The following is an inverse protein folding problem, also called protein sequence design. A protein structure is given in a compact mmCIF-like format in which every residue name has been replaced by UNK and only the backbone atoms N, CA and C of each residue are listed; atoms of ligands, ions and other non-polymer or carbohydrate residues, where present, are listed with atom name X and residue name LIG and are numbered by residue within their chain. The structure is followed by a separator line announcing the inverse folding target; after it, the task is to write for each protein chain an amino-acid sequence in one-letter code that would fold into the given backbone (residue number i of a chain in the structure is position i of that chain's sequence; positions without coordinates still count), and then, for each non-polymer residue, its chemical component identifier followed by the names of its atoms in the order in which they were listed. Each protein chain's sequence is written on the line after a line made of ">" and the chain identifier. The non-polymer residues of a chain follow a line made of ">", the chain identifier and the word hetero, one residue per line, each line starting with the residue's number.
data_IF_490366985135
#
_entry.id   IF_490366985135
#
_cell.length_a   1.000
_cell.length_b   1.000
_cell.length_c   1.000
_cell.angle_alpha   90.00
_cell.angle_beta   90.00
_cell.angle_gamma   90.00
#
_symmetry.space_group_name_H-M   'P 1'
#
loop_
_entity.id
_entity.type
_entity.pdbx_description
1 polymer ?
#
# COMPACT_ATOMS: atom_id res chain seq x y z
N UNK A 1 -47.90 62.78 -14.93
CA UNK A 1 -48.05 61.46 -15.05
C UNK A 1 -46.84 60.95 -16.06
N UNK A 2 -45.73 59.99 -15.21
CA UNK A 2 -45.24 60.05 -16.29
C UNK A 2 -44.86 58.00 -15.37
N UNK A 3 -44.95 57.17 -16.67
CA UNK A 3 -45.75 55.69 -16.76
C UNK A 3 -43.52 54.93 -16.55
N UNK A 4 -43.60 54.74 -15.72
CA UNK A 4 -41.90 53.56 -15.67
C UNK A 4 -42.60 52.27 -16.09
N UNK A 5 -41.62 51.95 -16.81
CA UNK A 5 -42.20 50.58 -17.31
C UNK A 5 -40.47 50.00 -16.71
N UNK A 6 -41.04 48.96 -15.91
CA UNK A 6 -39.51 48.02 -15.36
C UNK A 6 -39.45 46.79 -16.49
N UNK A 7 -38.81 46.62 -17.48
CA UNK A 7 -38.21 45.66 -17.77
C UNK A 7 -37.68 44.82 -17.23
N UNK A 8 -38.45 43.45 -16.61
CA UNK A 8 -38.34 42.31 -15.65
C UNK A 8 -37.07 41.49 -16.94
N UNK A 9 -35.99 41.33 -16.91
CA UNK A 9 -35.22 40.45 -17.37
C UNK A 9 -34.96 39.48 -16.54
N UNK A 10 -35.57 38.18 -17.02
CA UNK A 10 -35.68 36.40 -16.71
C UNK A 10 -34.36 35.86 -16.98
N UNK A 11 -33.58 35.79 -15.65
CA UNK A 11 -32.03 35.47 -16.57
C UNK A 11 -32.23 33.75 -16.13
N UNK A 12 -32.78 32.90 -17.22
CA UNK A 12 -32.84 31.76 -16.96
C UNK A 12 -30.95 31.09 -16.96
N UNK A 13 -30.53 30.73 -15.40
CA UNK A 13 -29.48 30.19 -15.36
C UNK A 13 -29.68 28.54 -15.38
N UNK A 14 -29.32 27.94 -16.51
CA UNK A 14 -29.50 26.74 -17.17
C UNK A 14 -28.34 26.40 -16.01
N UNK A 15 -28.64 25.15 -15.30
CA UNK A 15 -27.92 24.79 -14.60
C UNK A 15 -27.22 23.49 -15.66
N UNK A 16 -26.15 23.12 -16.00
CA UNK A 16 -25.69 22.16 -16.58
C UNK A 16 -25.14 20.92 -15.15
N UNK A 17 -26.10 20.64 -14.89
CA UNK A 17 -25.92 19.29 -13.69
C UNK A 17 -25.05 18.11 -14.85
N UNK A 18 -23.43 18.53 -14.68
CA UNK A 18 -22.84 17.45 -14.66
C UNK A 18 -23.30 16.43 -13.94
N UNK A 19 -23.45 15.17 -14.37
CA UNK A 19 -23.87 14.06 -13.63
C UNK A 19 -22.44 13.27 -13.36
N UNK A 20 -21.93 13.40 -12.46
CA UNK A 20 -21.15 12.41 -12.08
C UNK A 20 -22.02 11.59 -12.32
N UNK A 21 -21.38 10.78 -12.77
CA UNK A 21 -21.62 9.01 -12.60
C UNK A 21 -21.15 8.74 -11.49
N UNK A 22 -21.94 7.90 -10.43
CA UNK A 22 -21.71 7.55 -9.50
C UNK A 22 -21.18 6.49 -9.27
N UNK A 23 -20.09 5.86 -8.79
CA UNK A 23 -19.44 4.55 -8.98
C UNK A 23 -21.00 3.30 -8.45
N UNK A 24 -20.43 2.57 -9.00
CA UNK A 24 -21.95 1.75 -8.70
C UNK A 24 -21.80 1.43 -7.19
N UNK A 25 -22.65 0.98 -6.38
CA UNK A 25 -22.82 0.44 -4.94
C UNK A 25 -21.87 -0.81 -5.13
N UNK A 26 -20.93 -1.38 -4.36
CA UNK A 26 -20.26 -2.66 -4.64
C UNK A 26 -20.88 -3.42 -3.05
N UNK A 27 -21.03 -4.87 -3.89
CA UNK A 27 -21.34 -5.95 -2.63
C UNK A 27 -20.51 -6.86 -2.37
N UNK A 28 -20.39 -7.06 -1.33
CA UNK A 28 -19.32 -8.25 -1.24
C UNK A 28 -19.98 -9.58 -0.30
N UNK A 29 -19.44 -10.45 -1.01
CA UNK A 29 -19.78 -12.01 -0.84
C UNK A 29 -18.84 -13.15 -0.01
N UNK A 30 -19.72 -13.74 1.28
CA UNK A 30 -18.22 -14.70 1.48
C UNK A 30 -18.86 -15.94 1.31
N UNK A 31 -17.98 -17.22 0.97
CA UNK A 31 -18.69 -18.33 1.11
C UNK A 31 -17.84 -19.21 0.58
N UNK A 32 -18.36 -20.52 0.01
CA UNK A 32 -17.51 -21.72 -0.46
C UNK A 32 -17.97 -21.79 -1.93
N UNK A 33 -16.96 -22.33 -2.87
CA UNK A 33 -17.09 -23.23 -4.05
C UNK A 33 -16.50 -24.66 -3.76
N UNK A 34 -17.87 -25.08 -3.69
CA UNK A 34 -17.37 -26.71 -3.42
C UNK A 34 -17.55 -26.82 -2.51
N UNK A 35 -16.78 -28.08 -1.89
CA UNK A 35 -16.85 -28.80 -0.36
C UNK A 35 -15.91 -28.06 0.23
N UNK A 36 -15.11 -26.97 -0.03
CA UNK A 36 -13.68 -26.61 1.11
C UNK A 36 -12.83 -25.49 0.29
N UNK A 37 -13.60 -24.41 -0.95
CA UNK A 37 -12.75 -23.58 -1.07
C UNK A 37 -13.51 -22.34 -0.52
N UNK A 38 -12.69 -21.36 0.50
CA UNK A 38 -13.54 -20.39 0.72
C UNK A 38 -12.76 -19.15 0.10
N UNK A 39 -13.93 -18.26 -0.52
CA UNK A 39 -14.02 -17.37 -1.58
C UNK A 39 -14.66 -16.31 -1.10
N UNK A 40 -13.81 -15.05 -1.69
CA UNK A 40 -14.76 -13.98 -1.09
C UNK A 40 -14.71 -12.96 -2.65
N UNK A 41 -16.10 -12.89 -3.28
CA UNK A 41 -16.57 -12.12 -4.29
C UNK A 41 -17.04 -11.13 -4.58
N UNK A 42 -16.43 -9.85 -5.11
CA UNK A 42 -17.29 -8.88 -5.06
C UNK A 42 -17.61 -8.53 -6.75
N UNK A 43 -19.33 -7.38 -5.93
CA UNK A 43 -19.75 -7.43 -7.65
C UNK A 43 -20.17 -5.83 -7.36
N UNK A 44 -20.28 -5.21 -8.64
CA UNK A 44 -20.52 -3.94 -9.09
C UNK A 44 -21.79 -3.79 -10.26
N UNK A 45 -22.41 -3.14 -9.72
CA UNK A 45 -23.83 -3.46 -11.10
C UNK A 45 -23.40 -2.64 -12.05
N UNK A 46 -22.84 -2.72 -13.24
CA UNK A 46 -23.03 -1.63 -14.27
C UNK A 46 -24.35 -1.66 -15.75
N UNK A 47 -24.69 -0.58 -16.13
CA UNK A 47 -25.68 -0.58 -17.06
C UNK A 47 -25.80 -2.00 -17.96
N UNK A 48 -24.55 -3.25 -18.00
CA UNK A 48 -24.97 -3.82 -19.04
C UNK A 48 -24.75 -5.48 -18.41
N UNK A 49 -24.74 -5.01 -17.16
CA UNK A 49 -24.29 -6.55 -16.30
C UNK A 49 -23.90 -6.11 -14.88
N UNK A 50 -23.20 -6.74 -14.81
CA UNK A 50 -22.03 -6.83 -13.27
C UNK A 50 -20.66 -6.90 -13.77
N UNK A 51 -19.98 -6.15 -13.29
CA UNK A 51 -18.44 -6.52 -12.94
C UNK A 51 -18.40 -6.65 -11.55
N UNK A 52 -17.19 -8.01 -11.59
CA UNK A 52 -16.94 -8.16 -10.47
C UNK A 52 -15.43 -8.42 -10.17
N UNK A 53 -15.08 -9.25 -9.33
CA UNK A 53 -13.67 -10.17 -9.03
C UNK A 53 -14.10 -10.95 -7.72
N UNK A 54 -13.18 -11.97 -7.88
CA UNK A 54 -13.09 -12.83 -6.55
C UNK A 54 -11.86 -13.56 -6.57
N UNK A 55 -11.35 -13.81 -5.17
CA UNK A 55 -10.33 -14.51 -4.55
C UNK A 55 -10.60 -15.78 -3.66
N UNK A 56 -10.05 -17.47 -3.91
CA UNK A 56 -9.47 -17.68 -2.99
C UNK A 56 -9.10 -17.65 -1.64
N UNK A 57 -9.38 -17.72 -0.48
CA UNK A 57 -9.21 -17.08 0.55
C UNK A 57 -7.73 -17.19 0.85
N UNK A 58 -7.31 -18.80 0.44
CA UNK A 58 -5.60 -18.71 0.58
C UNK A 58 -4.80 -18.28 -0.35
N UNK A 59 -4.76 -18.31 -1.77
CA UNK A 59 -4.40 -17.55 -2.51
C UNK A 59 -4.04 -16.04 -2.42
N UNK A 60 -5.69 -15.22 -2.21
CA UNK A 60 -5.52 -13.66 -2.35
C UNK A 60 -5.44 -13.07 -3.09
N UNK A 61 -5.18 -13.57 -4.64
CA UNK A 61 -5.11 -12.82 -5.86
C UNK A 61 -6.25 -12.98 -7.08
N UNK A 62 -6.84 -11.77 -6.61
CA UNK A 62 -7.64 -11.33 -7.68
C UNK A 62 -8.13 -12.00 -9.03
N UNK A 63 -9.33 -12.56 -9.23
CA UNK A 63 -10.09 -13.61 -10.65
C UNK A 63 -10.87 -12.26 -11.37
N UNK A 64 -11.03 -11.46 -12.13
CA UNK A 64 -12.18 -10.35 -12.79
C UNK A 64 -13.07 -11.25 -13.31
N UNK A 65 -14.24 -11.32 -13.16
CA UNK A 65 -15.60 -11.42 -13.36
C UNK A 65 -16.31 -10.26 -14.46
N UNK A 66 -17.43 -10.82 -15.64
CA UNK A 66 -18.13 -9.97 -16.01
C UNK A 66 -19.21 -10.69 -16.44
N UNK A 67 -20.57 -9.82 -16.24
CA UNK A 67 -22.01 -10.98 -17.28
C UNK A 67 -23.23 -10.47 -16.10
N UNK A 68 -23.87 -11.17 -16.11
CA UNK A 68 -25.23 -11.33 -15.65
C UNK A 68 -24.58 -11.75 -14.41
N UNK A 69 -25.87 -11.92 -13.26
CA UNK A 69 -25.64 -12.51 -12.06
C UNK A 69 -26.23 -14.33 -12.56
N UNK A 70 -27.25 -14.38 -13.19
CA UNK A 70 -27.13 -15.73 -13.54
C UNK A 70 -25.86 -16.54 -14.81
N UNK A 71 -24.65 -15.42 -15.03
CA UNK A 71 -23.94 -16.06 -15.80
C UNK A 71 -22.39 -15.18 -16.15
N UNK A 72 -21.86 -15.29 -14.65
CA UNK A 72 -20.50 -14.29 -14.50
C UNK A 72 -19.59 -15.31 -15.15
N UNK A 73 -18.72 -14.43 -16.45
CA UNK A 73 -17.67 -15.26 -17.06
C UNK A 73 -16.39 -15.15 -16.46
N UNK A 74 -15.53 -15.49 -16.25
CA UNK A 74 -14.00 -15.53 -15.33
C UNK A 74 -13.48 -15.27 -16.40
N UNK A 75 -12.07 -13.90 -16.12
CA UNK A 75 -11.27 -14.06 -16.92
C UNK A 75 -10.15 -14.74 -17.09
N UNK A 76 -9.18 -14.64 -18.45
CA UNK A 76 -8.77 -15.57 -19.22
C UNK A 76 -7.27 -14.89 -18.71
N UNK A 77 -5.78 -16.04 -18.14
CA UNK A 77 -4.62 -15.53 -18.24
C UNK A 77 -4.36 -15.15 -19.18
N UNK A 78 -4.06 -13.72 -19.32
CA UNK A 78 -3.55 -13.04 -20.86
C UNK A 78 -1.67 -14.10 -21.18
N UNK A 79 -1.59 -14.38 -20.72
CA UNK A 79 -0.29 -15.29 -20.79
C UNK A 79 -0.54 -17.23 -22.10
N UNK A 80 -1.41 -17.20 -21.76
CA UNK A 80 -2.25 -18.58 -22.32
C UNK A 80 -2.49 -18.08 -23.86
N UNK A 81 -2.37 -16.97 -24.07
CA UNK A 81 -3.02 -16.40 -25.05
C UNK A 81 -2.80 -15.19 -26.18
N UNK A 82 -1.01 -14.54 -25.63
CA UNK A 82 -0.34 -13.37 -25.70
C UNK A 82 -0.16 -13.24 -27.23
N UNK A 83 -0.09 -14.11 -28.34
CA UNK A 83 0.03 -13.91 -29.30
C UNK A 83 -0.98 -13.71 -30.35
N UNK A 84 -2.22 -14.18 -30.11
CA UNK A 84 -3.40 -13.87 -30.66
C UNK A 84 -3.89 -12.29 -30.41
N UNK A 85 -3.40 -11.70 -29.54
CA UNK A 85 -3.63 -10.39 -29.23
C UNK A 85 -2.61 -9.14 -29.21
N UNK A 86 -1.23 -9.42 -30.27
CA UNK A 86 -0.23 -8.82 -30.87
C UNK A 86 -1.13 -7.65 -31.91
N UNK A 87 -1.95 -6.80 -31.45
CA UNK A 87 -2.09 -5.36 -32.49
C UNK A 87 -3.65 -5.03 -31.74
N UNK A 88 -3.69 -5.37 -30.82
CA UNK A 88 -4.92 -5.12 -29.90
C UNK A 88 -5.10 -3.86 -29.07
N UNK A 89 -5.71 -2.36 -29.22
CA UNK A 89 -5.89 -1.75 -28.22
C UNK A 89 -6.28 -1.76 -27.49
N UNK A 90 -6.90 -3.10 -26.82
CA UNK A 90 -7.27 -3.32 -25.53
C UNK A 90 -6.36 -4.45 -24.44
N UNK A 91 -5.18 -3.72 -24.73
CA UNK A 91 -3.54 -4.99 -24.02
C UNK A 91 -4.34 -4.78 -22.61
N UNK A 92 -4.47 -3.66 -22.02
CA UNK A 92 -4.94 -3.70 -20.46
C UNK A 92 -6.20 -3.84 -20.03
N UNK A 93 -7.16 -5.06 -20.79
CA UNK A 93 -8.80 -5.32 -20.32
C UNK A 93 -8.25 -6.73 -20.48
N UNK A 94 -9.53 -7.52 -19.09
CA UNK A 94 -9.53 -9.09 -19.42
C UNK A 94 -9.82 -9.58 -20.16
N UNK A 95 -9.63 -10.84 -20.57
CA UNK A 95 -10.26 -11.39 -21.37
C UNK A 95 -11.03 -12.43 -20.96
N UNK A 96 -12.87 -12.27 -21.42
CA UNK A 96 -13.54 -13.09 -20.81
C UNK A 96 -13.82 -13.91 -21.49
N UNK A 97 -13.77 -14.33 -23.10
CA UNK A 97 -13.98 -15.04 -24.13
C UNK A 97 -12.64 -15.45 -24.64
N UNK A 98 -12.86 -17.25 -24.41
CA UNK A 98 -11.41 -17.59 -25.30
C UNK A 98 -11.39 -17.62 -26.66
N UNK A 99 -10.51 -16.66 -27.11
CA UNK A 99 -10.59 -16.73 -28.53
C UNK A 99 -10.34 -17.85 -29.50
N UNK A 100 -10.51 -18.83 -28.69
CA UNK A 100 -9.88 -19.92 -30.07
C UNK A 100 -11.08 -21.04 -29.84
N UNK A 101 -11.84 -21.16 -28.73
CA UNK A 101 -13.65 -21.41 -28.83
C UNK A 101 -14.24 -20.97 -28.96
N UNK A 102 -14.66 -19.32 -28.77
CA UNK A 102 -15.67 -18.36 -29.08
C UNK A 102 -16.47 -18.90 -27.59
N UNK A 103 -16.02 -19.08 -26.49
CA UNK A 103 -17.13 -19.52 -25.28
C UNK A 103 -16.01 -19.04 -24.46
N UNK A 104 -16.75 -18.71 -23.06
CA UNK A 104 -16.19 -18.63 -21.76
C UNK A 104 -15.48 -19.94 -21.44
N UNK A 105 -14.50 -19.72 -20.53
CA UNK A 105 -13.77 -21.01 -20.44
C UNK A 105 -14.43 -21.56 -18.51
N UNK A 106 -14.72 -20.61 -17.76
CA UNK A 106 -15.46 -20.88 -16.59
C UNK A 106 -16.02 -19.84 -16.60
N UNK A 107 -17.51 -20.11 -15.84
CA UNK A 107 -18.80 -19.32 -15.38
C UNK A 107 -19.47 -19.73 -14.46
N UNK A 108 -20.16 -19.12 -13.86
CA UNK A 108 -20.59 -18.96 -12.37
C UNK A 108 -22.33 -18.77 -13.05
N UNK A 109 -22.77 -19.76 -12.44
CA UNK A 109 -23.83 -20.32 -12.87
C UNK A 109 -24.85 -19.53 -11.54
N UNK A 110 -25.66 -18.27 -11.54
CA UNK A 110 -26.43 -18.22 -10.07
C UNK A 110 -27.31 -17.62 -10.14
N UNK A 111 -28.19 -16.81 -9.04
CA UNK A 111 -28.86 -16.56 -8.16
C UNK A 111 -28.69 -15.82 -7.31
N UNK A 112 -29.05 -14.97 -7.08
CA UNK A 112 -29.49 -14.07 -5.93
C UNK A 112 -30.64 -14.17 -5.15
N UNK A 113 -30.93 -14.77 -3.82
CA UNK A 113 -32.06 -15.42 -2.81
C UNK A 113 -31.81 -14.24 -1.28
N UNK A 114 -32.30 -13.14 -0.92
CA UNK A 114 -32.03 -12.24 0.02
C UNK A 114 -30.87 -12.25 0.19
N UNK A 115 -29.87 -12.42 0.78
CA UNK A 115 -28.47 -11.86 0.89
C UNK A 115 -27.63 -13.48 0.35
N UNK A 116 -28.53 -14.07 -0.08
CA UNK A 116 -27.30 -15.22 -0.53
C UNK A 116 -26.93 -15.05 -1.85
N UNK A 117 -26.68 -15.55 -2.59
CA UNK A 117 -26.25 -15.71 -4.01
C UNK A 117 -25.33 -17.32 -3.95
N UNK A 118 -26.15 -18.12 -4.96
CA UNK A 118 -26.05 -19.92 -4.73
C UNK A 118 -26.01 -20.32 -5.80
N UNK A 119 -25.33 -21.33 -6.19
CA UNK A 119 -25.48 -21.67 -7.76
C UNK A 119 -24.61 -23.05 -7.88
N UNK A 120 -23.84 -22.41 -9.33
CA UNK A 120 -22.75 -23.93 -10.04
C UNK A 120 -21.72 -23.11 -10.89
N UNK A 121 -20.77 -23.45 -10.34
CA UNK A 121 -19.41 -22.61 -10.89
C UNK A 121 -19.05 -23.65 -12.23
N UNK A 122 -18.73 -23.80 -13.35
CA UNK A 122 -18.26 -24.89 -14.16
C UNK A 122 -17.17 -24.31 -15.00
N UNK A 123 -15.90 -25.56 -15.26
CA UNK A 123 -14.82 -24.84 -16.32
C UNK A 123 -15.08 -25.84 -17.55
N UNK A 124 -15.19 -25.42 -18.19
CA UNK A 124 -14.84 -26.16 -19.74
C UNK A 124 -13.62 -27.01 -20.30
N UNK A 125 -12.55 -26.82 -19.53
CA UNK A 125 -11.18 -26.97 -20.19
C UNK A 125 -11.24 -28.24 -19.32
N UNK A 126 -11.71 -28.05 -17.74
CA UNK A 126 -11.46 -29.53 -16.85
C UNK A 126 -12.46 -30.25 -16.36
N UNK A 127 -13.91 -30.13 -17.45
CA UNK A 127 -15.02 -30.26 -17.01
C UNK A 127 -15.59 -30.51 -15.68
N UNK A 128 -14.92 -29.66 -15.22
CA UNK A 128 -15.58 -29.66 -13.58
C UNK A 128 -17.10 -28.93 -13.64
N UNK A 129 -17.54 -29.27 -12.12
CA UNK A 129 -18.59 -28.61 -11.89
C UNK A 129 -18.85 -28.29 -10.55
N UNK A 130 -19.18 -27.37 -9.82
CA UNK A 130 -18.98 -27.44 -8.41
C UNK A 130 -20.25 -26.36 -7.67
N UNK A 131 -20.51 -26.75 -6.92
CA UNK A 131 -21.75 -26.20 -6.56
C UNK A 131 -20.91 -24.46 -5.45
N UNK A 132 -21.49 -23.39 -5.40
CA UNK A 132 -21.53 -22.52 -4.32
C UNK A 132 -22.29 -21.51 -4.07
N UNK A 133 -22.03 -21.38 -2.86
CA UNK A 133 -22.89 -20.93 -1.53
C UNK A 133 -22.42 -19.64 -0.89
N UNK A 134 -23.01 -18.49 -1.15
CA UNK A 134 -21.76 -17.20 -0.70
C UNK A 134 -22.74 -16.35 -0.09
N UNK A 135 -22.66 -16.11 1.47
CA UNK A 135 -23.50 -14.73 2.16
C UNK A 135 -22.94 -13.02 1.82
N UNK A 136 -24.15 -11.90 1.83
CA UNK A 136 -23.34 -10.96 1.54
C UNK A 136 -22.64 -10.83 2.76
N UNK A 137 -21.59 -10.11 2.82
CA UNK A 137 -20.64 -9.61 4.49
C UNK A 137 -20.78 -8.36 4.47
N UNK A 138 -20.71 -7.34 3.36
CA UNK A 138 -20.62 -6.16 3.10
C UNK A 138 -21.57 -5.47 2.01
N UNK A 139 -21.68 -3.94 2.25
CA UNK A 139 -21.89 -3.21 1.14
C UNK A 139 -21.63 -1.76 1.14
N UNK A 140 -20.62 -1.31 0.03
CA UNK A 140 -20.19 -0.23 -0.04
C UNK A 140 -20.04 0.80 -1.36
N UNK A 141 -19.89 1.94 -1.03
CA UNK A 141 -19.66 2.76 -2.22
C UNK A 141 -18.25 2.97 -2.11
N UNK A 142 -16.94 2.79 -3.34
CA UNK A 142 -16.05 3.19 -3.24
C UNK A 142 -15.85 4.59 -3.25
N UNK A 143 -16.38 5.44 -3.82
CA UNK A 143 -16.28 6.57 -3.98
C UNK A 143 -17.10 7.60 -3.38
N UNK A 144 -17.65 6.89 -1.62
CA UNK A 144 -17.56 7.60 -0.51
C UNK A 144 -16.80 7.79 0.14
N UNK A 145 -15.88 6.76 0.10
CA UNK A 145 -14.28 6.64 0.78
C UNK A 145 -13.21 6.94 -0.37
N UNK A 146 -12.71 7.87 -0.14
CA UNK A 146 -11.52 7.94 -1.06
C UNK A 146 -10.45 8.28 -0.13
N UNK A 147 -9.65 7.99 -0.29
CA UNK A 147 -8.85 6.64 -1.21
C UNK A 147 -9.44 5.53 -0.58
N UNK A 148 -9.72 4.61 -1.84
CA UNK A 148 -9.77 3.45 -1.38
C UNK A 148 -8.91 2.08 -1.65
N UNK A 149 -8.81 0.76 -1.07
CA UNK A 149 -7.63 -0.35 -1.53
C UNK A 149 -6.63 0.62 -0.81
N UNK A 150 -5.54 0.11 -1.74
CA UNK A 150 -4.22 0.60 -1.60
C UNK A 150 -3.94 1.82 -1.33
N UNK A 151 -4.61 2.26 -2.34
CA UNK A 151 -4.82 3.94 -1.73
C UNK A 151 -4.74 4.12 -0.76
N UNK A 152 -6.05 4.09 0.43
CA UNK A 152 -6.35 3.88 1.34
C UNK A 152 -5.24 3.80 2.37
N UNK A 153 -4.89 2.34 2.39
CA UNK A 153 -3.66 1.78 3.30
C UNK A 153 -2.51 3.05 3.20
N UNK A 154 -1.75 3.42 1.91
CA UNK A 154 -0.75 4.25 1.74
C UNK A 154 -1.00 5.28 2.28
N UNK A 155 -2.34 6.10 1.98
CA UNK A 155 -2.36 7.02 3.10
C UNK A 155 -2.13 7.27 4.13
N UNK A 156 -2.67 6.49 4.99
CA UNK A 156 -3.31 6.17 6.13
C UNK A 156 -1.61 5.76 7.08
N UNK A 157 -0.73 5.10 6.43
CA UNK A 157 0.58 4.56 6.71
C UNK A 157 1.82 5.38 6.29
N UNK A 158 1.99 6.51 4.99
CA UNK A 158 2.87 7.27 4.30
C UNK A 158 3.02 8.40 5.36
N UNK A 159 4.20 8.88 6.58
CA UNK A 159 4.43 9.66 7.69
C UNK A 159 4.41 11.23 6.48
N UNK A 160 3.53 11.86 6.73
CA UNK A 160 3.70 13.09 6.10
C UNK A 160 4.72 13.90 7.40
N UNK A 161 5.60 14.69 6.52
CA UNK A 161 6.32 15.51 7.43
C UNK A 161 5.62 16.71 8.07
N UNK A 162 5.87 16.49 9.26
CA UNK A 162 4.76 17.62 10.01
C UNK A 162 3.52 17.11 9.78
N UNK A 163 3.33 16.33 9.14
CA UNK A 163 1.47 16.19 9.27
C UNK A 163 0.94 14.97 10.57
N UNK A 164 0.18 15.45 11.14
CA UNK A 164 -0.76 14.95 11.93
C UNK A 164 -1.71 14.38 10.96
N UNK A 165 -1.12 12.87 10.41
CA UNK A 165 -2.21 11.60 9.13
C UNK A 165 -3.02 11.30 10.19
N UNK A 166 -4.27 11.43 10.26
CA UNK A 166 -5.23 10.89 11.31
C UNK A 166 -5.28 9.53 10.34
N UNK A 167 -4.98 8.83 11.10
CA UNK A 167 -5.00 6.77 10.66
C UNK A 167 -6.09 6.64 10.27
N UNK A 168 -7.68 7.24 9.69
CA UNK A 168 -8.42 7.13 9.97
C UNK A 168 -9.28 6.55 9.58
N UNK A 169 -8.94 6.31 8.13
CA UNK A 169 -9.05 5.54 7.00
C UNK A 169 -8.53 3.93 6.50
N UNK A 170 -8.19 3.69 7.66
CA UNK A 170 -7.87 2.04 7.53
C UNK A 170 -9.14 1.16 6.84
N UNK A 171 -8.42 0.24 5.99
CA UNK A 171 -9.41 -0.51 5.40
C UNK A 171 -9.93 -1.43 6.36
N UNK A 172 -11.12 -1.85 6.03
CA UNK A 172 -12.02 -2.11 7.49
C UNK A 172 -13.17 -2.77 6.98
N UNK A 173 -13.63 -3.86 7.73
CA UNK A 173 -14.97 -4.28 6.78
C UNK A 173 -16.05 -3.27 6.48
N UNK A 174 -16.05 -2.18 7.08
CA UNK A 174 -16.79 -1.32 6.95
C UNK A 174 -16.87 0.20 5.53
N UNK A 175 -15.52 -0.07 5.00
CA UNK A 175 -15.05 0.81 4.68
C UNK A 175 -15.01 0.01 2.65
N UNK A 176 -14.23 -0.66 3.19
CA UNK A 176 -13.36 -1.65 1.92
C UNK A 176 -13.93 -3.73 2.08
N UNK A 177 -14.47 -4.18 2.65
CA UNK A 177 -15.08 -5.53 2.78
C UNK A 177 -14.39 -6.13 2.54
N UNK A 178 -13.72 -6.06 1.39
CA UNK A 178 -13.37 -7.40 0.09
C UNK A 178 -11.70 -7.40 0.60
N UNK A 179 -11.53 -5.87 0.30
CA UNK A 179 -9.85 -5.86 1.07
C UNK A 179 -9.50 -6.30 2.31
N UNK A 180 -10.18 -6.32 3.32
CA UNK A 180 -9.79 -6.14 4.71
C UNK A 180 -10.40 -8.12 4.76
N UNK A 181 -10.81 -8.47 4.00
CA UNK A 181 -11.37 -9.60 4.32
C UNK A 181 -9.86 -10.53 3.41
N UNK A 182 -9.53 -9.71 2.71
CA UNK A 182 -8.54 -10.47 2.24
C UNK A 182 -6.88 -10.14 2.94
N UNK A 183 -6.80 -9.00 3.87
CA UNK A 183 -6.13 -9.40 4.83
C UNK A 183 -5.95 -10.04 6.03
N UNK A 184 -7.44 -10.71 6.36
CA UNK A 184 -7.86 -11.53 7.43
C UNK A 184 -7.11 -12.76 7.58
N UNK A 185 -6.40 -13.37 6.18
CA UNK A 185 -5.50 -14.52 6.33
C UNK A 185 -4.49 -14.55 7.52
N UNK A 186 -4.44 -15.57 7.69
CA UNK A 186 -3.43 -15.87 9.00
C UNK A 186 -1.93 -15.58 9.10
N UNK A 187 -1.55 -15.11 9.73
CA UNK A 187 -0.20 -14.64 9.57
C UNK A 187 0.46 -15.83 10.28
N UNK A 188 2.11 -16.22 9.85
CA UNK A 188 2.93 -16.94 10.48
C UNK A 188 3.71 -16.19 11.76
N UNK A 189 3.70 -16.42 12.77
CA UNK A 189 4.70 -15.67 13.73
C UNK A 189 5.96 -16.33 13.74
N UNK A 190 7.26 -15.62 13.57
CA UNK A 190 8.29 -15.93 14.19
C UNK A 190 8.64 -15.76 15.34
N UNK A 191 9.87 -16.04 15.88
CA UNK A 191 10.45 -15.76 16.73
C UNK A 191 10.42 -14.40 17.85
N UNK A 192 9.77 -14.30 18.89
CA UNK A 192 10.10 -12.70 20.21
C UNK A 192 11.09 -12.41 20.04
N UNK A 193 11.80 -11.38 19.94
CA UNK A 193 12.67 -10.31 20.40
C UNK A 193 12.81 -9.79 21.47
N UNK A 194 13.07 -9.43 22.33
CA UNK A 194 13.36 -8.80 23.62
C UNK A 194 13.96 -8.08 23.77
N UNK A 195 13.66 -6.69 23.90
CA UNK A 195 15.04 -5.94 24.52
C UNK A 195 14.59 -5.02 26.14
N UNK A 196 14.96 -5.29 27.10
CA UNK A 196 13.94 -4.63 28.45
C UNK A 196 12.78 -5.27 28.32
N UNK A 197 11.98 -4.12 28.39
CA UNK A 197 10.29 -4.57 28.67
C UNK A 197 9.70 -3.96 27.49
N UNK A 198 10.23 -4.15 26.00
CA UNK A 198 9.65 -4.09 25.05
C UNK A 198 10.40 -5.17 24.29
N UNK A 199 9.42 -5.97 23.42
CA UNK A 199 9.44 -6.69 22.49
C UNK A 199 9.14 -6.61 21.49
N UNK A 200 9.38 -7.33 20.34
CA UNK A 200 8.91 -7.76 18.59
C UNK A 200 8.84 -9.13 18.32
N UNK A 201 8.19 -9.10 17.35
CA UNK A 201 8.01 -10.50 16.29
C UNK A 201 7.77 -10.15 15.40
N UNK A 202 8.46 -10.85 14.47
CA UNK A 202 8.18 -10.87 12.43
C UNK A 202 7.22 -11.57 12.38
N UNK A 203 6.01 -11.45 11.65
CA UNK A 203 4.94 -12.02 11.46
C UNK A 203 5.01 -12.09 9.70
N UNK A 204 4.29 -13.10 9.05
CA UNK A 204 4.67 -13.18 7.65
C UNK A 204 3.19 -13.82 7.32
N UNK A 205 3.11 -12.88 6.26
CA UNK A 205 1.94 -13.31 4.96
C UNK A 205 2.33 -14.36 4.12
N UNK A 206 1.80 -16.11 4.31
CA UNK A 206 2.72 -16.83 3.55
C UNK A 206 2.51 -16.83 2.01
N UNK A 207 1.22 -16.19 1.89
CA UNK A 207 0.50 -15.97 0.24
C UNK A 207 2.07 -14.99 -0.18
N UNK A 208 2.33 -13.85 -0.02
CA UNK A 208 3.14 -12.58 -0.55
C UNK A 208 4.45 -13.06 0.03
N UNK A 209 4.76 -13.84 1.16
CA UNK A 209 6.11 -14.08 2.11
C UNK A 209 6.94 -12.80 2.34
N UNK A 210 6.07 -11.79 2.83
CA UNK A 210 6.46 -10.34 3.15
C UNK A 210 6.02 -10.68 5.19
N UNK A 211 7.08 -10.81 5.50
CA UNK A 211 7.13 -10.74 6.94
C UNK A 211 7.39 -9.39 7.66
N UNK A 212 6.75 -8.90 8.53
CA UNK A 212 6.24 -7.80 8.83
C UNK A 212 6.73 -7.26 10.76
N UNK A 213 7.21 -6.36 11.70
CA UNK A 213 7.38 -6.35 12.75
C UNK A 213 5.61 -6.19 13.50
N UNK A 214 5.87 -6.97 14.62
CA UNK A 214 4.60 -6.62 15.48
C UNK A 214 5.40 -6.27 16.81
N UNK A 215 4.88 -5.61 17.22
CA UNK A 215 5.00 -5.40 19.32
C UNK A 215 4.50 -6.28 19.81
N UNK A 216 4.85 -6.91 20.95
CA UNK A 216 4.30 -8.03 21.56
C UNK A 216 4.46 -7.27 23.11
N UNK A 217 5.33 -6.69 23.22
CA UNK A 217 5.40 -6.18 24.49
C UNK A 217 6.14 -4.55 24.49
N UNK A 218 5.31 -4.35 25.87
CA UNK A 218 5.10 -2.67 25.98
C UNK A 218 4.50 -2.30 27.27
N UNK A 219 5.20 -1.43 28.21
CA UNK A 219 4.67 -1.18 29.56
C UNK A 219 3.39 -0.36 29.07
N UNK A 220 2.89 0.57 28.34
CA UNK A 220 1.38 0.98 28.18
C UNK A 220 0.85 0.29 26.87
N UNK A 221 -0.08 -0.54 27.21
CA UNK A 221 -0.94 -1.06 26.06
C UNK A 221 -1.17 -0.08 25.07
N UNK A 222 -1.70 0.96 25.67
CA UNK A 222 -2.10 1.91 24.21
C UNK A 222 -1.29 2.01 23.40
N UNK A 223 0.43 2.54 23.55
CA UNK A 223 1.39 2.61 22.86
C UNK A 223 1.74 1.28 22.03
N UNK A 224 1.40 0.36 22.61
CA UNK A 224 1.43 -1.00 22.13
C UNK A 224 0.51 -1.30 20.89
N UNK A 225 -0.93 -0.94 21.23
CA UNK A 225 -2.01 -1.09 20.22
C UNK A 225 -1.89 -0.14 19.25
N UNK A 226 -1.76 1.06 19.14
CA UNK A 226 -1.54 2.50 18.59
C UNK A 226 -0.35 1.95 17.43
N UNK A 227 1.25 1.08 18.04
CA UNK A 227 1.68 1.21 16.94
C UNK A 227 1.75 -0.28 16.18
N UNK A 228 1.22 -1.22 16.58
CA UNK A 228 0.70 -2.42 16.41
C UNK A 228 -0.55 -1.97 15.19
N UNK A 229 -1.16 -1.04 15.37
CA UNK A 229 -2.17 -0.85 14.07
C UNK A 229 -1.51 -0.05 12.75
N UNK A 230 -0.60 0.51 13.52
CA UNK A 230 0.57 1.52 12.10
C UNK A 230 1.31 -0.03 11.68
N UNK A 231 1.89 -0.47 12.05
CA UNK A 231 2.43 -1.58 11.70
C UNK A 231 1.49 -2.92 10.60
N UNK A 232 0.60 -2.81 11.40
CA UNK A 232 -0.53 -3.84 10.61
C UNK A 232 -0.68 -2.96 9.23
N UNK A 233 -1.34 -1.80 9.33
CA UNK A 233 -1.71 -0.90 7.83
C UNK A 233 -0.45 -1.13 6.74
N UNK A 234 0.68 -1.19 7.33
CA UNK A 234 1.80 -1.09 6.15
C UNK A 234 2.27 -2.30 5.87
N UNK A 235 1.81 -3.59 6.80
CA UNK A 235 1.76 -4.77 5.89
C UNK A 235 0.38 -5.00 5.41
N UNK A 236 -0.41 -4.87 5.29
CA UNK A 236 -1.79 -4.78 4.33
C UNK A 236 -1.20 -3.91 2.97
N UNK A 237 -0.44 -2.47 3.36
CA UNK A 237 -0.27 -1.90 1.60
C UNK A 237 0.60 -2.96 1.03
N UNK A 238 1.79 -3.27 1.36
CA UNK A 238 2.59 -3.79 0.80
C UNK A 238 2.11 -5.55 0.31
N UNK A 239 0.96 -5.98 1.61
CA UNK A 239 0.66 -7.68 0.37
C UNK A 239 -0.57 -7.36 -0.22
N UNK A 240 -1.15 -6.30 -0.10
CA UNK A 240 -2.09 -5.54 -1.06
C UNK A 240 -1.89 -4.95 -2.41
N UNK A 241 -0.71 -4.70 -2.36
CA UNK A 241 0.05 -4.23 -3.74
C UNK A 241 0.81 -5.81 -4.16
N UNK A 242 1.33 -6.49 -3.81
CA UNK A 242 1.64 -7.75 -4.18
C UNK A 242 0.73 -8.60 -4.70
N UNK A 243 -0.42 -8.62 -3.92
CA UNK A 243 -1.75 -9.62 -4.45
C UNK A 243 -2.19 -9.01 -5.82
N UNK A 244 -2.33 -7.63 -5.87
CA UNK A 244 -2.92 -7.08 -7.29
C UNK A 244 -2.05 -7.09 -8.29
N UNK A 245 -0.41 -7.16 -7.97
CA UNK A 245 0.52 -7.49 -8.87
C UNK A 245 0.58 -9.11 -9.47
N UNK A 246 0.33 -9.80 -8.89
CA UNK A 246 -0.10 -10.55 -9.04
C UNK A 246 -1.43 -11.45 -10.03
N UNK A 247 -2.24 -10.48 -9.72
CA UNK A 247 -3.79 -10.78 -10.58
C UNK A 247 -3.25 -9.68 -12.22
N UNK A 248 -2.08 -9.20 -12.39
CA UNK A 248 -2.30 -8.48 -13.74
C UNK A 248 -2.05 -9.80 -14.16
N UNK A 249 -1.48 -10.81 -14.46
CA UNK A 249 -1.60 -11.75 -15.32
C UNK A 249 -3.18 -11.93 -15.98
N UNK A 250 -4.26 -11.20 -15.68
CA UNK A 250 -5.31 -11.72 -16.31
C UNK A 250 -5.69 -10.03 -17.03
N UNK A 251 -4.72 -9.40 -16.81
CA UNK A 251 -4.74 -7.62 -17.75
C UNK A 251 -3.48 -7.35 -18.51
N UNK A 252 -2.26 -7.58 -18.67
CA UNK A 252 -0.99 -8.17 -18.75
C UNK A 252 -0.49 -9.14 -19.99
N UNK A 253 0.23 -8.83 -20.38
CA UNK A 253 0.67 -9.67 -21.62
C UNK A 253 2.02 -10.48 -21.46
N UNK A 254 2.72 -9.42 -20.56
CA UNK A 254 4.29 -9.86 -20.11
C UNK A 254 4.13 -10.59 -18.93
N UNK A 255 5.27 -11.01 -18.24
CA UNK A 255 5.61 -11.54 -16.54
C UNK A 255 5.18 -10.69 -15.77
N UNK A 256 3.94 -11.13 -15.15
CA UNK A 256 2.94 -10.40 -14.54
C UNK A 256 3.44 -10.00 -13.07
N UNK A 257 4.55 -10.73 -12.79
CA UNK A 257 4.82 -10.98 -11.15
C UNK A 257 6.18 -10.20 -10.92
N UNK A 258 6.73 -9.68 -11.95
CA UNK A 258 8.29 -9.45 -11.67
C UNK A 258 8.42 -9.63 -9.99
N UNK A 259 9.50 -8.92 -9.12
CA UNK A 259 10.01 -8.79 -7.83
C UNK A 259 8.70 -8.69 -7.28
N UNK A 260 7.48 -7.93 -7.42
CA UNK A 260 6.88 -7.67 -6.21
C UNK A 260 6.05 -9.22 -6.10
N UNK A 261 6.03 -9.91 -6.85
CA UNK A 261 5.14 -11.53 -7.02
C UNK A 261 6.32 -12.12 -5.67
N UNK A 262 7.26 -12.02 -6.28
CA UNK A 262 8.23 -13.05 -5.24
C UNK A 262 9.34 -12.51 -4.09
N UNK A 263 9.90 -11.27 -4.32
CA UNK A 263 10.37 -10.27 -3.11
C UNK A 263 11.28 -10.64 -2.87
N UNK A 264 12.32 -11.44 -3.58
CA UNK A 264 13.46 -12.05 -3.54
C UNK A 264 14.62 -10.66 -3.02
N UNK A 265 14.45 -9.33 -3.41
CA UNK A 265 15.21 -8.63 -3.21
C UNK A 265 14.09 -7.29 -2.24
N UNK A 266 13.09 -8.04 -1.54
CA UNK A 266 12.58 -6.90 -0.31
C UNK A 266 13.11 -7.17 1.06
N UNK A 267 13.50 -6.11 1.76
CA UNK A 267 13.73 -6.35 2.68
C UNK A 267 13.02 -5.33 3.86
N UNK A 268 12.20 -5.79 4.75
CA UNK A 268 11.92 -5.40 5.75
C UNK A 268 12.49 -5.70 7.38
N UNK A 269 13.25 -4.92 7.78
CA UNK A 269 14.11 -4.79 9.02
C UNK A 269 13.88 -4.26 10.09
N UNK A 270 13.77 -4.23 11.42
CA UNK A 270 14.22 -3.48 12.90
C UNK A 270 15.29 -3.01 13.11
N UNK A 271 16.15 -1.87 12.51
CA UNK A 271 17.32 -1.79 12.94
C UNK A 271 17.88 -1.20 14.45
N UNK A 272 16.90 -0.76 15.25
CA UNK A 272 16.97 -0.38 16.23
C UNK A 272 15.94 -0.95 17.35
N UNK A 273 16.01 -1.22 18.52
CA UNK A 273 14.69 -1.01 19.44
C UNK A 273 15.39 -0.62 20.63
N UNK A 274 14.69 0.05 21.29
CA UNK A 274 15.20 0.43 22.29
C UNK A 274 13.66 1.05 23.22
N UNK A 275 13.51 1.73 25.00
CA UNK A 275 12.32 1.23 25.62
C UNK A 275 11.56 2.41 25.15
N UNK A 276 12.24 3.31 24.06
CA UNK A 276 11.29 4.79 23.72
C UNK A 276 11.63 4.77 22.32
N UNK A 277 12.59 3.95 21.44
CA UNK A 277 12.30 4.29 20.10
C UNK A 277 11.95 2.75 19.25
N UNK A 278 11.50 2.91 18.52
CA UNK A 278 11.66 1.43 16.99
C UNK A 278 11.80 2.01 16.05
N UNK A 279 13.25 1.96 14.99
CA UNK A 279 13.46 1.90 13.94
C UNK A 279 13.43 0.69 12.83
N UNK A 280 12.49 1.00 11.63
CA UNK A 280 12.48 0.09 10.93
C UNK A 280 12.80 0.39 9.57
N UNK A 281 13.44 -0.18 8.53
CA UNK A 281 13.56 -0.03 7.45
C UNK A 281 12.87 -0.90 6.10
N UNK A 282 11.94 -0.36 5.23
CA UNK A 282 11.87 -0.85 3.89
C UNK A 282 12.58 -0.80 2.75
N UNK A 283 13.11 -1.45 2.57
CA UNK A 283 14.24 -1.47 1.26
C UNK A 283 14.23 -2.42 0.15
N UNK A 284 14.23 -2.15 -0.67
CA UNK A 284 14.60 -3.26 -2.15
C UNK A 284 13.75 -2.51 -3.43
N UNK A 285 13.85 -3.66 -4.04
CA UNK A 285 13.50 -3.47 -5.79
C UNK A 285 12.19 -4.62 -6.12
N UNK A 286 11.40 -3.61 -6.50
CA UNK A 286 9.44 -3.71 -6.98
C UNK A 286 9.51 -3.70 -7.89
N UNK A 287 9.17 -4.77 -8.51
CA UNK A 287 8.97 -4.59 -10.37
C UNK A 287 7.24 -5.48 -10.36
N UNK A 288 6.42 -5.13 -10.85
CA UNK A 288 4.88 -5.35 -11.04
C UNK A 288 4.70 -4.71 -13.14
N UNK A 289 5.36 -4.70 -13.92
CA UNK A 289 5.55 -4.87 -14.86
C UNK A 289 5.66 -2.82 -15.25
N UNK A 290 6.18 -2.13 -16.64
CA UNK A 290 6.25 -1.57 -16.88
C UNK A 290 8.07 -0.78 -17.56
N UNK A 291 8.22 0.15 -17.85
CA UNK A 291 9.69 0.59 -17.79
C UNK A 291 11.00 -0.22 -17.06
N UNK A 292 11.26 0.09 -15.57
CA UNK A 292 11.71 -0.51 -14.89
C UNK A 292 10.98 -1.05 -13.82
N UNK A 293 11.91 -1.60 -12.53
CA UNK A 293 11.57 -1.56 -11.41
C UNK A 293 11.94 -0.21 -10.76
N UNK A 294 11.58 -0.08 -9.30
CA UNK A 294 11.13 1.00 -8.38
C UNK A 294 11.88 0.21 -7.08
N UNK A 295 12.85 1.08 -7.09
CA UNK A 295 14.12 0.77 -6.11
C UNK A 295 13.48 1.71 -4.84
N UNK A 296 14.10 1.27 -3.90
CA UNK A 296 13.55 2.15 -2.70
C UNK A 296 13.96 1.94 -1.56
N UNK A 297 14.03 2.99 -0.49
CA UNK A 297 14.80 2.81 0.56
C UNK A 297 14.08 3.63 1.54
N UNK A 298 13.35 3.29 2.27
CA UNK A 298 12.22 4.04 3.08
C UNK A 298 12.41 3.06 4.81
N UNK A 299 13.24 4.79 5.53
CA UNK A 299 13.40 4.26 7.00
C UNK A 299 12.06 4.89 7.73
N UNK A 300 11.86 4.08 9.02
CA UNK A 300 10.64 4.93 9.50
C UNK A 300 10.67 4.62 10.95
N UNK A 301 10.60 5.82 12.06
CA UNK A 301 11.01 5.35 13.50
C UNK A 301 9.62 5.72 14.27
N UNK A 302 9.15 4.88 15.31
CA UNK A 302 8.16 5.10 16.30
C UNK A 302 8.53 5.66 17.57
N UNK A 303 7.83 6.78 17.88
CA UNK A 303 7.78 7.05 19.49
C UNK A 303 7.07 6.18 20.00
N UNK A 304 8.07 5.41 20.89
CA UNK A 304 7.39 4.33 21.98
C UNK A 304 6.80 5.08 23.01
N UNK A 305 7.38 6.19 23.32
CA UNK A 305 6.43 7.20 24.37
C UNK A 305 5.39 7.92 24.36
N UNK A 306 5.28 7.88 22.94
CA UNK A 306 3.46 8.16 22.86
C UNK A 306 2.72 7.93 21.59
N UNK A 307 3.38 6.72 20.78
CA UNK A 307 2.96 5.61 20.39
C UNK A 307 2.41 6.22 18.90
N UNK A 308 3.19 6.73 18.06
CA UNK A 308 2.88 6.70 17.13
C UNK A 308 4.71 7.14 16.25
N UNK A 309 4.89 7.51 14.61
CA UNK A 309 5.62 8.00 14.24
C UNK A 309 6.71 9.26 15.11
N UNK A 310 8.01 9.12 15.19
CA UNK A 310 8.95 9.73 15.42
C UNK A 310 8.56 11.37 14.53
N UNK A 311 8.13 12.23 15.31
CA UNK A 311 8.21 13.62 14.35
C UNK A 311 10.06 14.47 15.16
N UNK A 312 10.99 13.53 14.31
CA UNK A 312 12.65 13.66 14.70
C UNK A 312 12.27 15.53 14.80
N UNK A 313 11.69 16.72 14.61
CA UNK A 313 11.72 17.73 15.14
C UNK A 313 11.96 17.77 16.51
N UNK A 314 10.96 17.05 17.22
CA UNK A 314 11.42 16.74 18.81
C UNK A 314 12.70 16.58 19.26
N UNK A 315 13.58 15.99 18.10
CA UNK A 315 15.14 15.31 19.04
C UNK A 315 15.87 16.47 18.16
N UNK A 316 15.82 17.23 16.81
CA UNK A 316 16.40 18.66 16.57
C UNK A 316 16.05 19.19 15.38
N UNK A 317 16.30 20.15 14.94
CA UNK A 317 15.59 21.29 13.53
C UNK A 317 15.69 20.27 12.82
N UNK A 318 14.88 19.83 12.00
CA UNK A 318 14.57 19.28 10.43
C UNK A 318 14.07 20.40 9.81
N UNK A 319 13.00 20.89 9.37
CA UNK A 319 12.36 21.42 8.57
C UNK A 319 11.75 23.16 9.22
N UNK A 320 12.13 23.42 8.37
CA UNK A 320 11.07 25.44 8.68
C UNK A 320 10.51 25.50 7.83
N UNK A 321 9.06 25.76 8.16
CA UNK A 321 8.03 26.23 7.20
C UNK A 321 8.15 27.58 6.55
N UNK A 322 8.40 27.87 5.34
CA UNK A 322 8.77 28.68 4.43
C UNK A 322 7.59 29.49 3.88
N UNK A 323 7.43 30.49 3.46
CA UNK A 323 6.42 31.16 2.22
C UNK A 323 6.04 30.32 1.35
N UNK A 324 7.11 29.58 0.55
CA UNK A 324 7.32 28.81 -0.50
C UNK A 324 7.00 27.13 -0.39
N UNK A 325 6.97 27.09 0.74
CA UNK A 325 7.12 25.33 1.43
C UNK A 325 7.56 25.16 2.66
N UNK A 326 8.63 24.11 2.46
CA UNK A 326 9.35 23.72 3.44
C UNK A 326 10.59 23.61 3.52
N UNK A 327 11.31 23.81 3.95
CA UNK A 327 13.34 23.91 3.73
C UNK A 327 13.79 22.85 4.87
N UNK A 328 14.57 22.48 4.77
CA UNK A 328 15.63 22.30 5.65
C UNK A 328 16.08 22.95 6.27
N UNK A 329 16.17 22.79 8.05
CA UNK A 329 16.85 23.66 8.78
C UNK A 329 17.97 24.04 8.47
N UNK A 330 18.33 25.14 8.63
CA UNK A 330 19.90 25.84 8.52
C UNK A 330 21.04 25.61 9.01
N UNK A 331 20.22 24.96 10.52
CA UNK A 331 21.25 24.61 11.22
C UNK A 331 21.29 23.28 10.86
N UNK A 332 20.60 22.21 10.70
CA UNK A 332 21.09 20.96 10.20
C UNK A 332 21.93 20.68 8.59
N UNK A 333 20.98 21.77 7.86
CA UNK A 333 21.84 21.79 6.72
C UNK A 333 23.34 22.32 6.77
N UNK A 334 23.72 23.26 7.52
CA UNK A 334 25.30 23.48 8.17
C UNK A 334 25.72 22.52 8.82
N UNK A 335 25.08 21.47 9.16
CA UNK A 335 25.36 20.61 10.48
C UNK A 335 26.25 19.14 9.18
N UNK A 336 24.82 18.90 8.53
CA UNK A 336 25.14 18.06 7.18
C UNK A 336 26.39 18.35 6.58
N UNK A 337 26.34 19.41 5.93
CA UNK A 337 27.35 19.83 4.96
C UNK A 337 29.68 20.02 5.89
N UNK A 338 29.02 20.35 7.26
CA UNK A 338 30.39 20.25 7.89
C UNK A 338 30.88 18.65 7.85
N UNK A 339 29.81 17.70 7.96
CA UNK A 339 30.00 16.30 8.31
C UNK A 339 30.82 15.47 6.73
N UNK A 340 29.60 15.89 5.71
CA UNK A 340 29.89 15.96 4.58
C UNK A 340 31.88 15.94 3.96
N UNK A 341 31.88 17.11 4.28
CA UNK A 341 33.37 17.90 4.38
C UNK A 341 34.35 17.06 4.92
N UNK A 342 33.98 16.95 6.16
CA UNK A 342 34.79 15.99 7.52
C UNK A 342 35.13 14.58 6.91
N UNK A 343 34.12 14.03 6.04
CA UNK A 343 34.35 12.23 5.65
C UNK A 343 35.04 12.31 3.98
N UNK A 344 34.57 13.65 3.05
CA UNK A 344 35.84 13.96 2.11
C UNK A 344 36.79 14.11 2.27
N UNK A 345 37.67 14.55 3.36
CA UNK A 345 38.80 14.46 3.81
C UNK A 345 39.83 13.41 4.44
N UNK A 346 38.96 12.61 4.91
CA UNK A 346 39.32 11.28 5.42
C UNK A 346 39.20 10.48 4.15
N UNK A 347 38.29 10.34 3.56
CA UNK A 347 38.47 9.11 2.28
C UNK A 347 39.08 9.55 1.20
N UNK A 348 40.02 8.93 0.81
CA UNK A 348 41.00 9.70 -0.08
C UNK A 348 40.18 9.25 -1.43
N UNK A 349 38.96 7.80 -1.23
CA UNK A 349 38.58 7.88 -2.92
C UNK A 349 38.03 8.62 -2.88
N UNK A 350 37.89 8.94 -4.14
CA UNK A 350 36.23 9.86 -4.78
C UNK A 350 35.32 8.65 -4.82
N UNK A 351 34.15 8.96 -4.44
CA UNK A 351 33.22 7.44 -4.51
C UNK A 351 32.29 8.19 -6.34
N UNK A 352 32.36 6.91 -7.14
CA UNK A 352 31.76 6.86 -8.08
C UNK A 352 31.08 7.88 -8.57
N UNK A 353 30.15 8.45 -7.79
CA UNK A 353 28.96 9.52 -7.56
C UNK A 353 28.83 9.99 -6.30
N UNK A 354 28.91 11.26 -6.26
CA UNK A 354 28.74 11.70 -5.62
C UNK A 354 27.10 12.19 -5.07
N UNK A 355 26.48 11.59 -3.65
CA UNK A 355 25.03 11.50 -3.64
C UNK A 355 24.89 13.00 -2.30
N UNK A 356 25.97 13.05 -2.07
CA UNK A 356 25.49 14.80 -0.92
C UNK A 356 24.65 15.49 -1.43
N UNK A 357 24.79 15.94 -2.92
CA UNK A 357 24.16 16.70 -3.50
C UNK A 357 21.99 16.55 -3.38
N UNK A 358 21.79 15.53 -3.52
CA UNK A 358 20.57 14.77 -3.10
C UNK A 358 20.04 14.94 -1.87
N UNK A 359 21.02 14.70 -0.93
CA UNK A 359 20.46 14.51 0.06
C UNK A 359 19.95 15.52 1.40
N UNK A 360 20.16 16.63 0.88
CA UNK A 360 18.89 17.61 1.99
C UNK A 360 17.80 17.52 0.98
N UNK A 361 17.47 17.50 0.05
CA UNK A 361 16.43 17.50 -0.45
C UNK A 361 15.13 16.27 -0.18
N UNK A 362 16.12 14.76 0.09
CA UNK A 362 15.78 13.69 -0.08
C UNK A 362 15.98 13.06 1.25
N UNK A 363 16.11 13.97 2.05
CA UNK A 363 16.70 13.65 3.94
C UNK A 363 15.96 13.27 4.62
N UNK A 364 16.08 11.63 5.18
CA UNK A 364 15.21 10.81 5.88
C UNK A 364 16.08 10.53 7.24
N UNK A 365 15.74 9.49 7.70
CA UNK A 365 16.75 9.13 9.34
C UNK A 365 16.39 8.33 9.54
N UNK A 366 17.12 7.45 10.04
CA UNK A 366 17.26 6.19 10.50
C UNK A 366 17.79 5.64 11.52
N UNK A 367 17.79 5.27 12.80
CA UNK A 367 18.50 5.03 14.14
C UNK A 367 19.38 3.26 13.28
N UNK A 368 20.37 3.01 13.82
CA UNK A 368 20.65 1.46 13.59
C UNK A 368 21.58 1.20 15.20
N UNK A 369 21.67 0.41 15.28
CA UNK A 369 22.40 -0.55 17.09
C UNK A 369 24.08 -0.34 16.29
N UNK A 370 24.60 -0.48 17.50
CA UNK A 370 24.46 0.28 18.71
C UNK A 370 24.76 1.82 18.49
N UNK A 371 23.69 2.37 19.28
CA UNK A 371 23.25 4.03 18.98
C UNK A 371 23.99 4.90 18.05
N UNK A 372 23.87 4.22 17.06
CA UNK A 372 23.58 4.98 15.69
C UNK A 372 22.89 5.71 15.23
N UNK A 373 22.45 7.15 14.36
CA UNK A 373 22.15 7.96 13.29
C UNK A 373 22.62 7.69 11.98
N UNK A 374 21.39 7.43 11.13
CA UNK A 374 22.19 7.62 9.81
C UNK A 374 21.22 8.35 8.86
N UNK A 375 21.96 9.69 8.54
CA UNK A 375 20.76 10.41 7.37
C UNK A 375 21.11 9.87 5.83
N UNK A 376 20.19 9.49 5.42
CA UNK A 376 19.47 9.05 4.20
C UNK A 376 18.35 9.21 3.41
N UNK A 377 19.21 9.21 1.93
CA UNK A 377 18.37 9.45 0.82
C UNK A 377 17.52 8.97 0.52
N UNK A 378 16.18 8.92 0.37
CA UNK A 378 14.66 8.00 0.38
C UNK A 378 13.71 9.05 0.08
N UNK A 379 12.93 8.28 -1.02
CA UNK A 379 11.28 8.75 -2.15
C UNK A 379 12.52 9.54 -3.41
N UNK A 380 13.90 8.76 -3.80
CA UNK A 380 14.23 9.59 -4.73
C UNK A 380 13.66 8.52 -6.38
N UNK A 381 13.61 9.48 -7.48
CA UNK A 381 13.46 8.57 -8.82
C UNK A 381 14.74 7.29 -8.94
N UNK A 382 13.97 6.44 -10.05
CA UNK A 382 15.11 5.15 -10.50
C UNK A 382 16.55 6.14 -11.09
N UNK A 383 16.34 6.89 -11.74
CA UNK A 383 17.48 7.96 -12.05
C UNK A 383 18.77 7.93 -11.45
N UNK A 384 18.48 8.20 -9.94
CA UNK A 384 19.21 8.58 -8.76
C UNK A 384 19.14 7.40 -7.78
N UNK A 385 18.76 6.03 -8.06
CA UNK A 385 18.51 5.12 -7.58
C UNK A 385 19.46 4.64 -6.32
N UNK A 386 21.01 5.23 -7.46
CA UNK A 386 22.72 4.17 -6.31
C UNK A 386 22.30 5.13 -5.52
N UNK A 387 21.77 6.68 -5.22
CA UNK A 387 21.99 7.37 -3.90
C UNK A 387 21.19 6.92 -2.56
N UNK A 388 20.04 5.95 -2.99
CA UNK A 388 19.41 5.13 -2.07
C UNK A 388 19.71 4.74 -0.25
N UNK A 389 19.84 5.20 0.45
CA UNK A 389 20.15 4.92 1.58
C UNK A 389 20.93 5.65 2.80
N UNK A 390 21.61 5.29 3.34
CA UNK A 390 22.47 6.07 4.19
C UNK A 390 23.78 7.11 3.93
N UNK A 391 23.79 7.68 3.72
CA UNK A 391 24.68 8.59 2.87
C UNK A 391 25.95 9.22 4.33
N UNK A 392 25.50 9.20 5.58
CA UNK A 392 25.97 9.97 6.70
C UNK A 392 25.59 8.98 8.15
N UNK A 393 26.72 8.06 8.31
CA UNK A 393 26.51 7.34 9.88
C UNK A 393 27.59 7.70 11.03
N UNK A 394 26.67 7.98 11.96
CA UNK A 394 27.28 8.80 12.97
C UNK A 394 26.95 8.29 14.04
N UNK A 395 27.40 7.81 15.75
CA UNK A 395 26.82 7.87 16.48
C UNK A 395 25.68 8.70 17.17
N UNK A 396 24.78 8.73 17.90
CA UNK A 396 24.15 9.53 18.34
C UNK A 396 24.42 10.64 19.04
N UNK A 397 25.29 10.56 19.78
CA UNK A 397 25.97 11.63 20.60
C UNK A 397 26.56 12.34 19.46
N UNK A 398 27.03 12.52 18.17
CA UNK A 398 27.42 13.47 17.75
C UNK A 398 26.32 15.02 17.06
N UNK A 399 24.85 14.07 17.21
CA UNK A 399 24.19 15.17 17.25
C UNK A 399 23.88 16.60 18.41
N UNK A 400 25.01 16.08 19.12
CA UNK A 400 24.99 17.16 20.53
C UNK A 400 24.79 18.30 19.80
N UNK A 401 25.37 18.92 18.57
CA UNK A 401 25.18 20.03 18.81
C UNK A 401 24.03 21.29 18.40
N UNK A 402 23.36 20.13 17.73
CA UNK A 402 21.77 20.30 16.92
C UNK A 402 20.78 19.90 17.88
N UNK A 403 20.90 18.74 18.80
CA UNK A 403 19.69 18.56 20.07
C UNK A 403 19.48 19.94 20.50
N UNK A 404 17.68 19.46 20.70
CA UNK A 404 16.97 20.27 21.50
C UNK A 404 16.77 19.39 22.95
N UNK A 405 16.21 20.54 23.98
CA UNK A 405 15.96 19.61 25.38
C UNK A 405 15.53 19.26 25.41
N UNK A 406 13.96 18.62 24.57
CA UNK A 406 13.43 17.11 24.62
C UNK A 406 14.03 16.18 24.02
N UNK A 407 15.04 16.42 23.29
CA UNK A 407 15.77 14.88 22.97
C UNK A 407 16.20 14.00 24.36
N UNK A 408 16.39 14.53 25.31
CA UNK A 408 16.97 14.18 26.50
C UNK A 408 15.98 12.95 26.73
N UNK A 409 14.32 12.78 26.82
CA UNK A 409 13.58 12.09 26.77
C UNK A 409 14.12 10.42 25.96
N UNK A 410 14.65 10.14 24.80
CA UNK A 410 15.23 9.63 24.14
C UNK A 410 16.22 8.84 24.46
N UNK A 411 17.65 9.51 24.95
CA UNK A 411 18.18 9.36 24.90
C UNK A 411 18.86 9.68 26.69
#
# INVERSE_FOLDING_TARGET
>A
MKIFFQYLIMLTTSACAAGTALAGERIVFKGTLGANAEVVLELEKKADGYDGRYFYLRHGVDIPLHGSLASLNEALPRHEHGELLAGDDNRDLPIFIDPATKKPRSVWHGKIDGDTYQGTWSDAKTKKTLAFELHQVGRYDPDAIRPAGVEAVTAAVTPGIGSNIAYGTAVSLKNAPYDYLKMQFPLQPGPEIIRKNVGYRMVTDPRTKFAYPRLTRHPDPQVLASINQILEQRHWQMSLAALECKATLYTMDGPASGTLGDYDSETIKVRYLSEKLMSVVEAGSTFCGGAHPNNHYDPFTFDLIHGGYLDFNRLFPVRIRNKDGSDIAPVLADFISKKVESKKSRDKAEPDVDCTDVLPQNLDFEFDEPDKISFVVSGIGHAMGVCLGPQLVMPIRALKPILKPGAKAYF
#
